data_IF_675661966530
#
_entry.id   IF_675661966530
#
_cell.length_a   1.000
_cell.length_b   1.000
_cell.length_c   1.000
_cell.angle_alpha   90.00
_cell.angle_beta   90.00
_cell.angle_gamma   90.00
#
_symmetry.space_group_name_H-M   'P 1'
#
loop_
_entity.id
_entity.type
_entity.pdbx_description
1 polymer ?
#
# COMPACT_ATOMS: atom_id res chain seq x y z
N UNK A 1 -32.12 34.47 14.06
CA UNK A 1 -32.37 34.90 12.98
C UNK A 1 -33.78 34.94 12.20
N UNK A 2 -34.20 36.09 11.99
CA UNK A 2 -35.84 35.94 11.33
C UNK A 2 -35.85 36.41 9.83
N UNK A 3 -36.35 35.89 8.91
CA UNK A 3 -36.17 36.23 7.37
C UNK A 3 -37.88 36.18 7.68
N UNK A 4 -37.85 37.60 6.95
CA UNK A 4 -39.65 37.73 6.31
C UNK A 4 -40.48 37.54 7.51
N UNK A 5 -40.29 38.04 8.98
CA UNK A 5 -40.59 37.83 10.11
C UNK A 5 -41.37 36.43 10.76
N UNK A 6 -41.06 35.47 9.78
CA UNK A 6 -40.81 34.15 10.84
C UNK A 6 -39.67 33.44 10.95
N UNK A 7 -39.57 33.05 12.34
CA UNK A 7 -38.36 32.22 12.54
C UNK A 7 -37.32 31.53 11.85
N UNK A 8 -36.31 31.25 11.91
CA UNK A 8 -35.62 30.86 10.45
C UNK A 8 -35.39 30.09 11.29
N UNK A 9 -35.97 28.33 10.91
CA UNK A 9 -36.07 27.36 11.67
C UNK A 9 -34.95 26.31 10.22
N UNK A 10 -33.61 26.29 10.85
CA UNK A 10 -33.18 25.20 10.02
C UNK A 10 -34.08 23.76 9.17
N UNK A 11 -34.38 23.52 8.40
CA UNK A 11 -35.05 22.52 7.96
C UNK A 11 -34.01 21.82 7.94
N UNK A 12 -32.86 20.97 8.62
CA UNK A 12 -32.25 20.18 9.14
C UNK A 12 -32.86 18.52 8.97
N UNK A 13 -33.25 18.01 8.01
CA UNK A 13 -33.81 16.68 8.15
C UNK A 13 -32.50 15.77 8.97
N UNK A 14 -32.64 15.30 10.19
CA UNK A 14 -31.58 14.48 10.51
C UNK A 14 -31.98 13.28 9.90
N UNK A 15 -30.66 12.72 9.36
CA UNK A 15 -30.20 11.51 8.64
C UNK A 15 -30.75 10.10 9.88
N UNK A 16 -31.54 9.32 9.19
CA UNK A 16 -31.77 8.18 10.62
C UNK A 16 -30.68 8.06 11.08
N UNK A 17 -30.73 7.29 12.23
CA UNK A 17 -29.46 6.83 13.06
C UNK A 17 -28.62 6.07 12.24
N UNK A 18 -27.29 6.06 11.87
CA UNK A 18 -26.18 6.24 10.96
C UNK A 18 -26.24 6.73 9.81
N UNK A 19 -26.85 7.56 9.12
CA UNK A 19 -27.15 8.41 7.57
C UNK A 19 -26.27 9.64 8.42
N UNK A 20 -25.19 9.54 7.57
CA UNK A 20 -23.92 10.73 7.60
C UNK A 20 -24.87 12.09 7.21
N UNK A 21 -24.75 12.69 8.33
CA UNK A 21 -24.80 14.49 7.93
C UNK A 21 -23.59 15.10 7.89
N UNK A 22 -23.26 15.50 6.58
CA UNK A 22 -22.04 16.18 5.93
C UNK A 22 -20.48 15.53 5.99
N UNK A 23 -19.87 14.65 5.24
CA UNK A 23 -19.08 15.39 4.43
C UNK A 23 -19.70 14.35 3.06
N UNK A 24 -20.93 14.60 1.84
CA UNK A 24 -20.20 14.23 0.41
C UNK A 24 -19.48 14.78 -0.26
N UNK A 25 -18.36 15.40 0.02
CA UNK A 25 -16.97 16.10 -0.35
C UNK A 25 -15.78 16.23 0.68
N UNK A 26 -16.04 15.40 1.46
CA UNK A 26 -14.36 14.93 1.94
C UNK A 26 -14.29 14.06 1.20
N UNK A 27 -13.72 14.44 -0.41
CA UNK A 27 -13.31 13.87 -1.22
C UNK A 27 -11.90 13.54 -0.89
N UNK A 28 -11.22 12.32 -1.62
CA UNK A 28 -9.51 12.08 -0.94
C UNK A 28 -9.37 12.55 -2.74
N UNK A 29 -9.29 13.81 -3.04
CA UNK A 29 -8.98 14.42 -3.96
C UNK A 29 -8.05 15.56 -3.83
N UNK A 30 -7.69 15.50 -2.58
CA UNK A 30 -6.38 16.41 -2.34
C UNK A 30 -5.11 15.30 -2.54
N UNK A 31 -5.19 14.68 -3.39
CA UNK A 31 -4.15 13.38 -3.81
C UNK A 31 -3.01 14.68 -4.13
N UNK A 32 -1.73 14.01 -3.26
CA UNK A 32 0.08 14.48 -3.43
C UNK A 32 -0.11 14.17 -5.05
N UNK A 33 0.36 15.56 -5.64
CA UNK A 33 0.50 15.18 -7.10
C UNK A 33 1.54 13.75 -7.13
N UNK A 34 0.88 13.02 -8.71
CA UNK A 34 1.74 11.57 -9.01
C UNK A 34 3.22 12.16 -8.47
N UNK A 35 3.93 11.07 -8.53
CA UNK A 35 5.42 11.24 -7.93
C UNK A 35 6.21 11.65 -8.96
N UNK A 36 6.44 12.70 -9.01
CA UNK A 36 7.35 13.55 -10.32
C UNK A 36 8.63 12.66 -11.05
N UNK A 37 9.86 13.02 -11.58
CA UNK A 37 10.74 12.04 -12.46
C UNK A 37 11.62 11.13 -11.47
N UNK A 38 11.35 11.69 -10.33
CA UNK A 38 12.17 10.90 -8.90
C UNK A 38 11.26 10.62 -8.44
N UNK A 39 11.17 9.80 -8.16
CA UNK A 39 10.28 8.98 -6.51
C UNK A 39 11.18 8.45 -5.54
N UNK A 40 10.66 9.43 -4.44
CA UNK A 40 11.59 8.82 -2.84
C UNK A 40 10.81 8.49 -2.35
N UNK A 41 11.09 7.53 -1.73
CA UNK A 41 10.70 6.84 -0.44
C UNK A 41 11.21 6.92 0.99
N UNK A 42 10.46 7.55 1.88
CA UNK A 42 11.35 7.88 3.08
C UNK A 42 11.70 6.55 4.13
N UNK A 43 13.12 6.28 4.27
CA UNK A 43 13.17 5.14 5.20
C UNK A 43 13.40 5.74 6.48
N UNK A 44 12.63 5.53 7.44
CA UNK A 44 13.24 5.54 9.22
C UNK A 44 13.84 4.49 9.11
N UNK A 45 14.80 4.62 10.39
CA UNK A 45 15.42 3.43 11.15
C UNK A 45 14.48 2.36 11.72
N UNK A 46 14.87 1.08 10.97
CA UNK A 46 13.93 0.13 11.71
C UNK A 46 13.45 -0.46 9.73
N UNK A 47 12.11 -1.13 10.20
CA UNK A 47 11.58 -1.84 9.11
C UNK A 47 10.80 -0.54 7.96
N UNK A 48 10.69 -0.79 6.55
CA UNK A 48 10.10 0.06 6.13
C UNK A 48 9.40 -0.94 4.84
N UNK A 49 8.14 -0.45 4.91
CA UNK A 49 7.29 -0.98 3.31
C UNK A 49 7.60 -0.32 2.26
N UNK A 50 8.08 -0.50 1.41
CA UNK A 50 8.33 0.56 0.11
C UNK A 50 8.60 -0.72 -1.28
N UNK A 51 8.42 0.26 -2.54
CA UNK A 51 8.06 -0.21 -4.05
C UNK A 51 9.64 -0.68 -4.53
N UNK A 52 9.37 -1.25 -5.24
CA UNK A 52 11.05 -1.96 -5.56
C UNK A 52 10.55 -1.36 -7.33
N UNK A 53 11.06 0.04 -7.43
CA UNK A 53 10.63 0.42 -8.82
C UNK A 53 12.11 0.74 -9.49
N UNK A 54 12.91 -0.56 -8.91
CA UNK A 54 13.81 -0.43 -9.82
C UNK A 54 13.74 -1.50 -11.37
N UNK A 55 15.08 -0.98 -12.25
CA UNK A 55 14.41 -3.10 -13.06
C UNK A 55 14.54 -4.36 -12.51
N UNK A 56 13.50 -5.17 -12.38
CA UNK A 56 13.57 -6.37 -11.94
C UNK A 56 14.90 -6.97 -12.63
N UNK A 57 15.81 -7.29 -11.06
CA UNK A 57 16.86 -8.07 -11.24
C UNK A 57 17.62 -9.17 -10.37
N UNK A 58 18.56 -9.85 -10.25
CA UNK A 58 19.02 -10.25 -9.29
C UNK A 58 19.65 -9.53 -7.96
N UNK A 59 19.02 -10.02 -7.03
CA UNK A 59 19.47 -10.11 -5.66
C UNK A 59 21.28 -10.32 -5.55
N UNK A 60 21.88 -9.46 -4.17
CA UNK A 60 21.35 -8.39 -3.68
C UNK A 60 21.49 -6.92 -4.74
N UNK A 61 22.24 -7.79 -5.39
CA UNK A 61 22.41 -6.07 -6.94
C UNK A 61 21.29 -5.31 -7.09
N UNK A 62 19.98 -5.82 -7.17
CA UNK A 62 18.68 -5.11 -7.64
C UNK A 62 18.62 -3.94 -6.49
N UNK A 63 19.25 -4.23 -5.19
CA UNK A 63 18.89 -3.27 -4.27
C UNK A 63 20.22 -2.27 -4.04
N UNK A 64 20.84 -2.00 -5.63
CA UNK A 64 22.03 -0.99 -5.52
C UNK A 64 21.79 0.52 -5.57
N UNK A 65 20.37 0.80 -5.60
CA UNK A 65 19.51 2.01 -5.20
C UNK A 65 19.42 2.32 -4.00
N UNK A 66 19.15 1.20 -3.33
CA UNK A 66 19.29 1.60 -1.96
C UNK A 66 19.99 2.11 -1.05
N UNK A 67 20.20 2.94 0.18
CA UNK A 67 21.19 3.81 0.48
C UNK A 67 22.04 2.69 1.19
N UNK A 68 23.39 2.59 1.49
CA UNK A 68 24.31 2.25 2.14
C UNK A 68 24.13 1.17 3.48
N UNK A 69 23.33 1.79 3.75
CA UNK A 69 22.98 1.57 5.65
C UNK A 69 21.57 0.38 5.72
N UNK A 70 21.53 -0.08 4.92
CA UNK A 70 20.23 -1.42 5.39
C UNK A 70 20.70 -2.25 4.84
N UNK A 71 20.32 -3.84 6.10
CA UNK A 71 20.80 -4.62 6.65
C UNK A 71 20.31 -5.74 5.98
N UNK A 72 18.72 -5.59 5.86
CA UNK A 72 18.16 -7.23 4.89
C UNK A 72 16.66 -6.24 4.65
N UNK A 73 15.78 -7.34 3.73
CA UNK A 73 14.95 -6.87 2.74
C UNK A 73 14.14 -8.26 2.63
N UNK A 74 12.73 -8.21 2.74
CA UNK A 74 11.97 -9.27 3.21
C UNK A 74 10.60 -8.72 2.02
N UNK A 75 10.04 -9.67 0.65
CA UNK A 75 9.32 -9.39 -0.05
C UNK A 75 8.38 -10.65 0.80
N UNK A 76 6.97 -10.61 0.86
CA UNK A 76 6.03 -11.16 1.40
C UNK A 76 5.45 -12.19 -0.21
N UNK A 77 5.24 -13.98 0.13
CA UNK A 77 4.81 -14.54 -0.76
C UNK A 77 3.77 -14.93 -0.33
N UNK A 78 2.56 -15.02 -1.49
CA UNK A 78 1.26 -15.55 -0.36
C UNK A 78 1.77 -16.95 -0.74
N UNK A 79 1.85 -17.82 -1.68
CA UNK A 79 2.05 -18.97 -2.17
C UNK A 79 3.29 -19.98 -1.55
N UNK A 80 4.00 -19.15 -0.99
CA UNK A 80 5.08 -20.21 -0.24
C UNK A 80 4.56 -20.97 0.93
N UNK A 81 5.12 -21.89 0.69
CA UNK A 81 4.31 -22.94 1.35
C UNK A 81 4.88 -22.96 3.15
N UNK A 82 4.51 -22.91 4.20
CA UNK A 82 5.10 -22.70 5.68
C UNK A 82 4.83 -24.04 5.69
N UNK A 83 3.53 -25.05 5.94
CA UNK A 83 3.06 -26.04 6.62
C UNK A 83 1.86 -27.02 5.33
N UNK A 84 1.94 -27.95 5.48
CA UNK A 84 1.01 -28.77 4.73
C UNK A 84 -0.69 -27.64 4.91
N UNK A 85 -0.87 -27.38 3.78
CA UNK A 85 -2.33 -26.67 3.72
C UNK A 85 -2.34 -25.18 4.22
N UNK A 86 -1.00 -24.76 4.58
CA UNK A 86 -0.53 -23.27 4.69
C UNK A 86 0.52 -22.55 3.71
N UNK A 87 -0.06 -21.65 3.42
CA UNK A 87 0.68 -20.58 2.59
C UNK A 87 0.66 -19.15 2.98
N UNK A 88 2.23 -18.46 2.82
CA UNK A 88 2.51 -17.09 3.04
C UNK A 88 3.69 -17.62 3.96
N UNK A 89 4.70 -16.88 3.41
CA UNK A 89 5.90 -16.43 4.11
C UNK A 89 6.63 -15.68 3.79
N UNK A 90 7.68 -14.55 4.18
CA UNK A 90 8.64 -13.97 3.56
C UNK A 90 9.95 -14.91 2.72
N UNK A 91 9.97 -14.12 1.65
CA UNK A 91 11.56 -14.42 0.95
C UNK A 91 12.50 -13.54 1.58
N UNK A 92 13.24 -13.65 1.63
CA UNK A 92 14.30 -12.48 2.21
C UNK A 92 15.79 -12.56 1.42
N UNK A 93 16.11 -11.43 1.57
CA UNK A 93 18.01 -11.36 1.24
C UNK A 93 18.51 -10.89 2.96
N UNK A 94 19.69 -11.26 3.01
CA UNK A 94 20.40 -10.18 3.85
C UNK A 94 21.74 -10.20 3.44
N UNK A 95 22.41 -9.10 3.69
CA UNK A 95 22.89 -8.06 3.05
C UNK A 95 24.60 -8.47 4.15
N UNK A 96 24.27 -8.93 5.15
CA UNK A 96 25.44 -8.99 5.70
C UNK A 96 26.71 -10.52 5.10
N UNK A 97 27.75 -9.95 4.49
CA UNK A 97 28.94 -11.61 3.45
C UNK A 97 28.70 -12.55 4.27
N UNK A 98 28.68 -12.23 6.01
CA UNK A 98 28.78 -13.35 6.28
C UNK A 98 27.77 -13.85 6.95
N UNK A 99 26.50 -13.66 6.38
CA UNK A 99 24.94 -14.84 6.67
C UNK A 99 25.26 -15.91 5.68
N UNK A 100 25.04 -16.95 6.49
CA UNK A 100 24.65 -18.24 5.99
C UNK A 100 23.96 -18.12 4.10
N UNK A 101 24.09 -18.93 3.46
CA UNK A 101 23.56 -18.90 1.79
C UNK A 101 22.07 -18.98 2.42
N UNK A 102 21.92 -20.15 3.26
CA UNK A 102 20.43 -20.32 3.24
C UNK A 102 19.43 -19.12 4.31
N UNK A 103 20.35 -17.77 4.83
CA UNK A 103 19.67 -16.99 5.14
C UNK A 103 19.09 -16.12 4.02
N UNK A 104 19.05 -16.14 3.00
CA UNK A 104 18.60 -15.33 2.01
C UNK A 104 17.77 -16.72 0.86
N UNK A 105 16.36 -15.81 0.46
CA UNK A 105 16.05 -17.03 0.09
C UNK A 105 15.10 -15.99 -1.45
N UNK A 106 15.04 -15.21 -1.25
CA UNK A 106 14.67 -14.12 -2.36
C UNK A 106 15.68 -14.27 -3.75
N UNK A 107 15.67 -14.65 -4.68
CA UNK A 107 16.77 -14.30 -5.81
C UNK A 107 16.39 -13.44 -6.41
N UNK A 108 15.61 -12.80 -7.25
CA UNK A 108 14.99 -11.77 -7.88
C UNK A 108 13.90 -10.58 -6.98
N UNK A 109 14.34 -9.62 -7.43
CA UNK A 109 13.04 -8.36 -7.17
C UNK A 109 12.59 -8.24 -8.41
N UNK A 110 11.37 -8.17 -7.87
CA UNK A 110 10.29 -7.65 -9.36
C UNK A 110 10.01 -6.34 -9.32
N UNK A 111 10.23 -5.98 -10.53
CA UNK A 111 9.87 -4.12 -10.60
C UNK A 111 7.74 -3.99 -10.29
N UNK A 112 7.83 -3.07 -9.68
CA UNK A 112 6.69 -2.66 -8.48
C UNK A 112 6.35 -3.82 -6.99
N UNK A 113 7.66 -5.16 -7.32
CA UNK A 113 7.07 -5.47 -5.55
C UNK A 113 7.18 -4.62 -4.64
N UNK A 114 6.15 -4.91 -4.03
CA UNK A 114 6.20 -4.43 -2.70
C UNK A 114 7.38 -5.07 -1.72
N UNK A 115 7.86 -4.89 -0.43
CA UNK A 115 8.68 -5.35 -0.09
C UNK A 115 9.13 -4.43 1.73
N UNK A 116 9.57 -5.18 2.41
CA UNK A 116 9.83 -4.55 3.89
C UNK A 116 11.68 -4.06 3.60
N UNK A 117 12.32 -3.55 3.88
CA UNK A 117 13.60 -3.07 4.07
C UNK A 117 14.19 -2.63 5.66
N UNK A 118 14.56 -3.35 6.30
CA UNK A 118 15.46 -2.54 7.41
C UNK A 118 16.97 -1.76 7.01
N UNK A 119 16.70 -0.50 7.09
CA UNK A 119 17.20 0.44 7.20
C UNK A 119 17.67 1.07 8.52
N UNK A 120 19.52 1.17 8.91
CA UNK A 120 20.01 1.28 10.05
C UNK A 120 19.66 2.57 10.79
N UNK A 121 19.27 3.78 9.63
CA UNK A 121 19.54 5.09 9.80
C UNK A 121 18.25 5.61 8.94
N UNK A 122 18.08 6.89 9.12
CA UNK A 122 16.92 7.44 8.48
C UNK A 122 17.31 7.90 7.15
N UNK A 123 16.98 8.02 6.21
CA UNK A 123 17.33 8.04 4.67
C UNK A 123 16.11 8.20 4.10
N UNK A 124 16.40 7.96 2.88
CA UNK A 124 15.28 8.02 1.05
C UNK A 124 16.17 6.99 0.52
N UNK A 125 15.16 6.03 -0.02
CA UNK A 125 15.76 5.47 -1.30
C UNK A 125 15.13 6.68 -2.23
N UNK A 126 15.99 6.69 -3.71
CA UNK A 126 15.44 7.41 -4.53
C UNK A 126 15.82 6.60 -5.96
N UNK A 127 14.40 6.40 -6.53
CA UNK A 127 14.38 6.02 -8.06
C UNK A 127 14.13 7.06 -9.12
N UNK A 128 14.59 6.70 -10.14
CA UNK A 128 13.83 7.28 -11.44
C UNK A 128 12.26 6.51 -11.58
N UNK A 129 11.20 7.46 -11.39
CA UNK A 129 9.94 6.92 -11.82
C UNK A 129 10.18 5.93 -13.05
N UNK A 130 9.84 4.87 -13.50
CA UNK A 130 9.69 3.80 -14.22
C UNK A 130 8.37 4.21 -14.84
N UNK A 131 7.04 5.53 -14.28
CA UNK A 131 6.19 5.45 -15.71
C UNK A 131 5.04 4.22 -15.89
N UNK A 132 4.83 3.88 -14.88
CA UNK A 132 4.01 2.46 -15.21
C UNK A 132 2.87 2.66 -15.98
N UNK A 133 2.83 1.82 -17.62
CA UNK A 133 2.15 1.55 -18.25
C UNK A 133 0.55 1.23 -17.89
N UNK A 134 -0.20 2.52 -18.15
CA UNK A 134 -2.20 1.72 -17.72
C UNK A 134 -2.23 0.48 -18.61
N UNK A 135 -3.03 -0.08 -17.58
CA UNK A 135 -4.08 -1.44 -17.61
C UNK A 135 -3.49 -2.17 -16.96
N UNK A 136 -2.30 -2.36 -16.17
CA UNK A 136 -1.46 -3.46 -15.55
C UNK A 136 -2.45 -4.06 -14.35
N UNK A 137 -2.56 -5.50 -15.22
CA UNK A 137 -3.02 -6.08 -14.11
C UNK A 137 -2.10 -7.09 -12.90
N UNK A 138 -2.79 -6.65 -11.73
CA UNK A 138 -2.49 -7.32 -10.46
C UNK A 138 -3.27 -8.65 -10.05
N UNK A 139 -3.13 -9.70 -9.94
CA UNK A 139 -3.60 -10.96 -9.25
C UNK A 139 -3.49 -11.07 -7.85
N UNK A 140 -4.30 -11.21 -7.17
CA UNK A 140 -4.22 -11.39 -5.67
C UNK A 140 -4.76 -12.97 -5.49
N UNK A 141 -3.91 -13.35 -4.44
CA UNK A 141 -4.54 -14.62 -3.92
C UNK A 141 -4.87 -14.39 -2.38
N UNK A 142 -5.89 -15.65 -1.79
CA UNK A 142 -6.41 -15.66 -0.56
C UNK A 142 -5.36 -15.74 0.29
N UNK A 143 -5.71 -14.88 1.78
CA UNK A 143 -5.18 -14.23 2.64
C UNK A 143 -3.88 -13.23 2.15
N UNK A 144 -3.26 -12.57 3.18
CA UNK A 144 -2.22 -11.21 2.99
C UNK A 144 -1.47 -11.41 1.61
N UNK A 145 -1.78 -10.07 1.16
CA UNK A 145 -1.05 -9.60 -0.10
C UNK A 145 -0.19 -8.25 -0.10
N UNK A 146 1.04 -8.06 -0.07
CA UNK A 146 1.79 -6.66 -0.49
C UNK A 146 1.97 -6.57 -1.66
N UNK A 147 1.23 -5.14 -2.21
CA UNK A 147 1.35 -4.46 -3.80
C UNK A 147 1.25 -3.14 -3.72
N UNK A 148 2.32 -2.87 -4.65
CA UNK A 148 2.39 -1.47 -5.49
C UNK A 148 1.82 -0.93 -6.44
N UNK A 149 0.28 0.44 -5.59
CA UNK A 149 -0.21 0.40 -6.72
C UNK A 149 0.67 1.16 -7.98
N UNK A 150 0.00 1.08 -9.25
CA UNK A 150 0.53 1.50 -10.12
C UNK A 150 -0.20 2.01 -11.30
N UNK A 151 -1.50 2.06 -10.96
CA UNK A 151 -2.65 3.27 -11.23
C UNK A 151 -2.72 4.71 -10.90
N UNK A 152 -3.44 5.46 -11.35
CA UNK A 152 -3.31 6.96 -11.23
C UNK A 152 -4.46 6.81 -10.24
N UNK A 153 -3.45 7.89 -8.75
CA UNK A 153 -4.06 8.12 -7.71
C UNK A 153 -5.65 8.09 -7.57
N UNK A 154 -6.41 7.54 -6.54
CA UNK A 154 -7.86 7.71 -7.02
C UNK A 154 -8.42 7.12 -5.13
N UNK A 155 -9.51 7.12 -5.28
CA UNK A 155 -10.42 6.87 -4.44
C UNK A 155 -10.22 5.61 -3.59
N UNK A 156 -10.25 4.66 -2.79
CA UNK A 156 -10.43 3.00 -2.54
C UNK A 156 -11.50 2.50 -3.42
N UNK A 157 -12.47 3.08 -3.24
CA UNK A 157 -13.56 2.54 -3.61
C UNK A 157 -13.89 1.80 -5.09
N UNK A 158 -13.71 3.44 -6.25
CA UNK A 158 -13.81 3.00 -7.25
C UNK A 158 -12.29 2.15 -7.86
N UNK A 159 -10.72 2.30 -7.22
CA UNK A 159 -9.85 1.33 -7.57
C UNK A 159 -10.19 0.32 -7.39
N UNK A 160 -10.60 -0.40 -6.15
CA UNK A 160 -10.65 -1.96 -5.99
C UNK A 160 -12.27 -2.87 -6.22
N UNK A 161 -13.43 -1.76 -7.47
CA UNK A 161 -14.32 -2.04 -7.13
C UNK A 161 -14.73 -3.65 -8.25
N UNK A 162 -13.92 -3.86 -8.77
CA UNK A 162 -14.00 -5.00 -9.54
C UNK A 162 -13.18 -6.26 -8.59
N UNK A 163 -12.70 -5.89 -7.55
CA UNK A 163 -12.47 -6.89 -6.11
C UNK A 163 -13.83 -6.65 -5.27
N UNK A 164 -14.35 -5.81 -4.96
CA UNK A 164 -15.81 -5.69 -4.33
C UNK A 164 -16.16 -6.93 -3.57
N UNK A 165 -16.12 -7.06 -2.30
CA UNK A 165 -16.81 -7.85 -1.60
C UNK A 165 -15.47 -9.31 -1.28
N UNK A 166 -14.41 -9.65 -2.23
CA UNK A 166 -13.32 -10.32 -2.43
C UNK A 166 -12.01 -10.08 -0.81
N UNK A 167 -12.53 -9.07 -0.38
CA UNK A 167 -11.44 -8.53 0.28
C UNK A 167 -11.91 -7.56 2.01
N UNK A 168 -11.49 -8.16 3.32
CA UNK A 168 -11.44 -7.24 4.12
C UNK A 168 -11.14 -6.01 4.60
N UNK A 169 -9.72 -6.11 4.54
CA UNK A 169 -9.14 -5.07 4.80
C UNK A 169 -8.26 -4.54 3.55
N UNK A 170 -7.96 -3.75 4.05
CA UNK A 170 -6.52 -2.95 3.35
C UNK A 170 -6.29 -1.92 4.23
N UNK A 171 -4.69 -1.94 4.20
CA UNK A 171 -3.55 -1.37 5.16
C UNK A 171 -2.65 -0.56 4.29
N UNK A 172 -2.16 0.74 4.89
CA UNK A 172 -1.00 1.44 4.51
C UNK A 172 -0.02 1.31 5.64
N UNK A 173 0.83 1.14 5.67
CA UNK A 173 2.05 1.71 6.59
C UNK A 173 3.11 2.91 6.50
N UNK A 174 2.78 3.75 6.94
CA UNK A 174 3.69 5.12 6.81
C UNK A 174 4.78 4.73 8.01
N UNK A 175 5.80 4.68 6.63
CA UNK A 175 7.20 4.56 7.31
C UNK A 175 7.60 5.94 8.11
N UNK A 176 7.43 7.11 7.86
CA UNK A 176 7.72 8.00 8.96
C UNK A 176 7.29 8.42 10.22
N UNK A 177 6.07 7.60 10.60
CA UNK A 177 5.26 7.30 11.89
C UNK A 177 5.44 6.38 11.83
N UNK A 178 5.76 5.18 11.48
CA UNK A 178 5.19 3.89 11.90
C UNK A 178 4.11 3.70 12.14
N UNK A 179 2.63 4.04 12.10
CA UNK A 179 1.33 4.10 11.82
C UNK A 179 0.64 3.18 10.64
N UNK A 180 -0.34 2.44 11.22
CA UNK A 180 -1.33 2.18 9.89
C UNK A 180 -2.38 2.86 9.93
N UNK A 181 -2.45 3.16 8.54
CA UNK A 181 -3.82 3.15 7.87
C UNK A 181 -4.81 2.36 7.33
N UNK A 182 -5.95 2.16 7.64
CA UNK A 182 -7.07 1.31 7.34
C UNK A 182 -8.22 1.47 6.88
N UNK A 183 -8.67 0.45 6.14
CA UNK A 183 -9.48 0.63 4.83
C UNK A 183 -10.34 -0.93 4.89
N UNK A 184 -11.32 -0.98 5.32
CA UNK A 184 -12.11 -1.80 5.99
C UNK A 184 -13.66 -1.34 5.30
N UNK A 185 -14.16 -1.66 4.07
CA UNK A 185 -15.58 -1.65 3.54
C UNK A 185 -17.08 -1.10 4.34
N UNK A 186 -16.93 -2.33 5.42
CA UNK A 186 -17.81 -2.74 6.31
C UNK A 186 -17.83 -2.53 7.44
N UNK A 187 -16.63 -1.44 8.17
CA UNK A 187 -16.76 -1.21 9.48
C UNK A 187 -16.96 1.05 9.04
N UNK A 188 -17.22 0.96 10.81
CA UNK A 188 -17.60 2.68 10.36
C UNK A 188 -16.29 3.28 10.37
N UNK A 189 -16.41 4.23 9.68
CA UNK A 189 -15.70 5.86 9.95
C UNK A 189 -14.72 5.40 10.62
N UNK A 190 -14.60 6.04 11.86
CA UNK A 190 -13.72 5.80 12.96
C UNK A 190 -12.29 4.74 13.37
N UNK A 191 -12.74 3.40 12.27
CA UNK A 191 -12.06 2.70 11.97
C UNK A 191 -11.17 2.64 10.72
N UNK A 192 -11.48 3.67 9.50
CA UNK A 192 -11.15 3.81 8.36
C UNK A 192 -9.97 5.11 7.85
N UNK A 193 -8.95 4.87 8.29
CA UNK A 193 -8.15 5.99 8.17
C UNK A 193 -7.62 6.37 6.59
N UNK A 194 -7.73 5.48 6.29
CA UNK A 194 -6.98 5.37 4.31
C UNK A 194 -7.76 5.62 3.24
N UNK A 195 -8.35 6.79 2.83
CA UNK A 195 -8.67 7.22 2.02
C UNK A 195 -8.59 6.68 0.40
N UNK A 196 -7.47 6.58 0.24
CA UNK A 196 -7.48 6.18 -1.20
C UNK A 196 -5.83 5.28 -1.88
N UNK A 197 -6.12 5.06 -2.84
CA UNK A 197 -4.64 4.82 -3.41
C UNK A 197 -3.96 5.34 -3.86
N UNK A 198 -2.53 6.03 -3.75
CA UNK A 198 -1.68 6.79 -4.28
C UNK A 198 -0.69 6.30 -5.19
N UNK A 199 -0.51 6.70 -6.03
CA UNK A 199 0.76 6.39 -7.38
C UNK A 199 1.82 5.65 -6.72
N UNK A 200 2.46 4.71 -6.94
CA UNK A 200 3.43 3.98 -6.55
C UNK A 200 3.94 3.64 -5.10
N UNK A 201 2.41 3.75 -4.45
CA UNK A 201 2.33 3.58 -3.04
C UNK A 201 2.19 1.93 -2.57
N UNK A 202 2.86 1.33 -1.37
CA UNK A 202 2.57 0.12 -1.22
C UNK A 202 1.23 0.03 0.02
N UNK A 203 1.15 -1.30 -0.54
CA UNK A 203 -0.33 -1.22 1.06
C UNK A 203 -0.36 -3.48 0.93
N UNK A 204 -1.05 -3.55 1.84
CA UNK A 204 -1.29 -4.41 2.07
C UNK A 204 -2.71 -5.00 1.67
N UNK A 205 -3.16 -5.89 1.34
CA UNK A 205 -4.67 -6.22 1.41
C UNK A 205 -4.64 -7.57 1.77
N UNK A 206 -6.24 -7.98 2.75
CA UNK A 206 -6.54 -9.51 3.33
C UNK A 206 -7.55 -9.87 2.23
N UNK A 207 -7.35 -10.77 1.14
CA UNK A 207 -7.99 -11.50 0.53
C UNK A 207 -9.28 -12.55 0.89
N UNK A 208 -10.27 -12.60 1.16
CA UNK A 208 -10.73 -14.03 1.29
C UNK A 208 -11.24 -14.47 -0.36
N UNK A 209 -11.07 -14.10 -0.91
CA UNK A 209 -11.04 -14.90 -2.56
C UNK A 209 -9.79 -14.47 -3.45
N UNK A 210 -9.57 -15.12 -4.14
CA UNK A 210 -8.77 -14.54 -5.06
C UNK A 210 -9.41 -13.32 -6.00
N UNK A 211 -8.79 -12.57 -6.37
CA UNK A 211 -9.14 -11.63 -7.52
C UNK A 211 -8.02 -10.72 -8.57
N UNK A 212 -8.42 -10.34 -9.20
CA UNK A 212 -7.27 -9.32 -9.73
C UNK A 212 -8.28 -7.83 -10.05
N UNK A 213 -7.20 -6.54 -9.95
CA UNK A 213 -7.27 -5.42 -10.28
C UNK A 213 -6.32 -5.00 -11.31
N UNK A 214 -7.02 -4.27 -12.49
CA UNK A 214 -6.61 -3.79 -13.62
C UNK A 214 -6.13 -2.42 -12.73
N UNK A 215 -4.87 -1.73 -13.23
CA UNK A 215 -4.51 -0.22 -12.56
C UNK A 215 -4.51 0.61 -13.72
N UNK A 216 -5.66 1.17 -13.69
CA UNK A 216 -5.54 2.16 -14.71
C UNK A 216 -4.95 3.70 -14.03
#
# INVERSE_FOLDING_TARGET
LFIDGQPAKPVITWGGQDVPLSLTQTDVSTVTPDPGPIVVQPLTAGWNNIAHLAPTSPLPSGFDYLPGNWTAAYAWDPLLPVAPGVNGAYRRVIKDPLAPAVASTWETASRYQGYWVDAQTTTNAATVNPDPPSGRIITFEPGWNNFTWTGESSAMKPALANIAGKYTIVLQHDNTTGEWATYAPNQPRPLNSLGGLLHLSVYWIYMNEPGSVIMN
#
